data_IF_983521465976
#
_entry.id   IF_983521465976
#
_cell.length_a   1.000
_cell.length_b   1.000
_cell.length_c   1.000
_cell.angle_alpha   90.00
_cell.angle_beta   90.00
_cell.angle_gamma   90.00
#
_symmetry.space_group_name_H-M   'P 1'
#
loop_
_entity.id
_entity.type
_entity.pdbx_description
1 polymer ?
#
# COMPACT_ATOMS: atom_id res chain seq x y z
N UNK A 1 63.32 27.57 28.21
CA UNK A 1 61.39 27.73 28.66
C UNK A 1 60.51 27.99 27.33
N UNK A 2 61.43 28.63 26.13
CA UNK A 2 60.63 28.83 25.03
C UNK A 2 60.45 27.82 23.92
N UNK A 3 60.44 26.66 24.08
CA UNK A 3 60.57 25.41 23.36
C UNK A 3 59.12 24.71 23.92
N UNK A 4 58.98 24.77 25.01
CA UNK A 4 57.79 24.22 25.69
C UNK A 4 56.43 25.24 24.77
N UNK A 5 56.36 26.04 24.83
CA UNK A 5 55.66 27.13 24.56
C UNK A 5 55.36 27.10 22.84
N UNK A 6 56.01 26.94 22.23
CA UNK A 6 56.32 26.35 20.84
C UNK A 6 55.49 25.30 20.33
N UNK A 7 55.92 24.09 21.33
CA UNK A 7 55.23 23.14 21.40
C UNK A 7 54.04 22.85 21.63
N UNK A 8 54.01 23.91 22.68
CA UNK A 8 52.26 23.80 23.00
C UNK A 8 51.72 24.38 22.04
N UNK A 9 51.70 25.66 20.96
CA UNK A 9 51.07 26.27 19.88
C UNK A 9 51.20 25.20 18.84
N UNK A 10 51.74 24.24 18.40
CA UNK A 10 51.97 23.30 17.84
C UNK A 10 50.58 22.01 17.79
N UNK A 11 50.53 21.86 18.37
CA UNK A 11 49.77 20.88 19.58
C UNK A 11 48.04 21.56 19.23
N UNK A 12 48.16 22.74 19.94
CA UNK A 12 47.28 23.74 19.69
C UNK A 12 46.60 23.50 18.25
N UNK A 13 47.64 23.81 16.92
CA UNK A 13 47.20 24.48 15.87
C UNK A 13 46.62 22.65 15.34
N UNK A 14 47.56 21.56 16.15
CA UNK A 14 46.98 20.71 15.40
C UNK A 14 45.76 20.01 15.85
N UNK A 15 45.32 20.17 16.89
CA UNK A 15 44.40 19.56 17.58
C UNK A 15 42.89 20.73 17.05
N UNK A 16 43.38 21.63 16.81
CA UNK A 16 42.39 22.82 16.43
C UNK A 16 42.07 22.05 14.82
N UNK A 17 42.90 21.66 14.10
CA UNK A 17 42.92 21.30 12.31
C UNK A 17 42.15 19.92 12.89
N UNK A 18 42.54 19.14 13.77
CA UNK A 18 41.96 17.82 13.70
C UNK A 18 40.34 17.77 14.34
N UNK A 19 40.12 18.66 15.20
CA UNK A 19 38.52 18.98 15.77
C UNK A 19 37.85 19.45 14.39
N UNK A 20 37.85 20.07 13.97
CA UNK A 20 37.27 20.73 12.56
C UNK A 20 36.83 19.80 11.60
N UNK A 21 37.81 18.95 11.16
CA UNK A 21 37.82 18.21 10.33
C UNK A 21 37.03 16.92 10.38
N UNK A 22 36.75 16.54 11.62
CA UNK A 22 35.79 15.85 12.79
C UNK A 22 34.78 15.81 12.70
N UNK A 23 34.30 17.58 13.45
CA UNK A 23 32.55 18.36 13.17
C UNK A 23 32.12 18.51 11.91
N UNK A 24 33.06 18.71 10.83
CA UNK A 24 32.73 18.68 9.11
C UNK A 24 32.15 17.54 8.97
N UNK A 25 32.58 16.36 9.14
CA UNK A 25 32.11 14.87 8.55
C UNK A 25 30.86 14.52 9.68
N UNK A 26 31.45 14.64 10.36
CA UNK A 26 29.67 14.40 11.59
C UNK A 26 28.55 15.05 11.31
N UNK A 27 28.93 16.57 10.52
CA UNK A 27 27.94 17.31 10.16
C UNK A 27 27.27 16.93 8.74
N UNK A 28 27.97 16.20 7.90
CA UNK A 28 27.73 15.40 6.80
C UNK A 28 26.93 14.74 6.75
N UNK A 29 27.24 13.36 8.14
CA UNK A 29 26.67 12.38 8.14
C UNK A 29 25.50 12.53 8.97
N UNK A 30 25.10 13.32 9.71
CA UNK A 30 23.79 13.57 10.62
C UNK A 30 23.13 14.47 9.78
N UNK A 31 23.77 15.37 8.80
CA UNK A 31 22.73 15.84 8.04
C UNK A 31 21.71 15.03 6.99
N UNK A 32 22.15 14.18 6.35
CA UNK A 32 21.33 13.26 5.58
C UNK A 32 20.59 12.21 6.40
N UNK A 33 20.88 12.04 7.60
CA UNK A 33 20.62 11.33 8.72
C UNK A 33 19.33 11.94 9.39
N UNK A 34 19.12 13.15 9.12
CA UNK A 34 18.33 14.37 9.80
C UNK A 34 17.38 14.33 8.93
N UNK A 35 17.44 14.26 7.34
CA UNK A 35 16.74 14.60 6.92
C UNK A 35 15.90 13.16 5.94
N UNK A 36 16.60 12.41 6.34
CA UNK A 36 15.81 10.58 6.32
C UNK A 36 15.05 10.59 7.10
N UNK A 37 15.42 10.92 8.52
CA UNK A 37 14.61 10.88 9.65
C UNK A 37 12.95 11.54 9.65
N UNK A 38 13.22 13.06 8.94
CA UNK A 38 12.15 13.83 8.93
C UNK A 38 11.33 13.31 8.01
N UNK A 39 11.96 12.83 6.83
CA UNK A 39 10.98 12.15 5.93
C UNK A 39 10.27 10.62 6.47
N UNK A 40 10.78 9.88 6.95
CA UNK A 40 10.32 8.70 7.66
C UNK A 40 9.32 9.32 8.07
N UNK A 41 9.44 10.07 9.48
CA UNK A 41 8.19 10.79 10.23
C UNK A 41 6.75 11.25 9.42
N UNK A 42 7.52 11.75 9.04
CA UNK A 42 6.23 12.38 7.86
C UNK A 42 5.24 11.38 7.40
N UNK A 43 5.81 9.95 6.66
CA UNK A 43 5.55 9.34 6.20
C UNK A 43 4.47 8.97 7.33
N UNK A 44 5.44 8.14 8.50
CA UNK A 44 4.65 8.01 9.17
C UNK A 44 3.00 8.58 9.74
N UNK A 45 3.38 10.12 9.96
CA UNK A 45 2.04 10.69 10.07
C UNK A 45 1.06 11.31 9.28
N UNK A 46 1.51 10.50 7.86
CA UNK A 46 0.41 10.75 6.48
C UNK A 46 -0.33 8.51 6.75
N UNK A 47 -1.45 9.26 7.60
CA UNK A 47 -2.46 8.15 8.13
C UNK A 47 -3.16 7.67 7.16
N UNK A 48 -3.28 6.28 6.26
CA UNK A 48 -4.43 6.06 5.51
C UNK A 48 -5.65 6.62 6.08
N UNK A 49 -6.29 7.29 5.20
CA UNK A 49 -7.26 7.86 5.50
C UNK A 49 -8.69 6.89 5.32
N UNK A 50 -9.11 6.06 6.55
CA UNK A 50 -9.93 5.32 5.92
C UNK A 50 -11.23 5.89 5.67
N UNK A 51 -11.44 5.61 5.28
CA UNK A 51 -13.28 6.33 4.46
C UNK A 51 -14.22 5.31 4.84
N UNK A 52 -15.15 5.31 6.34
CA UNK A 52 -16.19 4.02 6.32
C UNK A 52 -17.37 3.80 5.82
N UNK A 53 -17.80 5.11 4.46
CA UNK A 53 -18.49 4.67 3.61
C UNK A 53 -18.06 4.99 2.12
N UNK A 54 -18.44 3.89 1.29
CA UNK A 54 -18.16 3.92 0.20
C UNK A 54 -18.12 5.09 -0.64
N UNK A 55 -16.92 5.68 -1.26
CA UNK A 55 -16.57 6.14 -2.02
C UNK A 55 -17.34 6.55 -3.26
N UNK A 56 -18.44 6.86 -3.93
CA UNK A 56 -18.96 6.42 -5.26
C UNK A 56 -18.72 7.44 -5.97
N UNK A 57 -18.22 6.95 -7.23
CA UNK A 57 -17.32 7.80 -8.18
C UNK A 57 -18.16 7.66 -9.51
N UNK A 58 -18.38 8.36 -10.33
CA UNK A 58 -18.71 8.82 -11.92
C UNK A 58 -17.81 8.03 -12.67
N UNK A 59 -18.44 7.55 -13.60
CA UNK A 59 -17.69 6.58 -14.69
C UNK A 59 -16.85 7.31 -15.14
N UNK A 60 -15.73 6.98 -15.17
CA UNK A 60 -14.45 7.66 -16.47
C UNK A 60 -13.75 6.59 -16.94
N UNK A 61 -13.64 7.31 -17.75
CA UNK A 61 -13.03 6.86 -19.15
C UNK A 61 -11.32 6.41 -19.07
N UNK A 62 -11.01 5.61 -18.67
CA UNK A 62 -9.53 5.35 -18.41
C UNK A 62 -8.39 5.08 -19.35
N UNK A 63 -7.78 5.84 -20.38
CA UNK A 63 -7.80 5.06 -21.50
C UNK A 63 -6.12 5.06 -21.27
N UNK A 64 -5.45 5.31 -20.02
CA UNK A 64 -3.84 5.29 -20.03
C UNK A 64 -3.97 4.78 -18.37
N UNK A 65 -3.27 3.93 -18.05
CA UNK A 65 -2.46 4.02 -16.74
C UNK A 65 -1.04 4.37 -16.70
N UNK A 66 -0.81 5.02 -15.67
CA UNK A 66 0.67 5.34 -15.20
C UNK A 66 1.21 4.58 -15.62
N UNK A 67 2.84 4.71 -16.24
CA UNK A 67 3.51 3.78 -16.76
C UNK A 67 4.37 3.34 -15.59
N UNK A 68 4.22 3.25 -14.48
CA UNK A 68 4.73 2.57 -13.35
C UNK A 68 4.18 1.36 -12.74
N UNK A 69 2.59 1.03 -13.37
CA UNK A 69 2.37 -0.32 -13.48
C UNK A 69 2.22 -0.93 -14.56
N UNK A 70 2.78 -0.70 -16.12
CA UNK A 70 3.34 -1.63 -16.72
C UNK A 70 4.61 -2.34 -16.43
N UNK A 71 5.25 -2.09 -15.85
CA UNK A 71 6.45 -3.01 -15.30
C UNK A 71 6.20 -3.76 -14.06
N UNK A 72 5.27 -3.72 -13.28
CA UNK A 72 5.25 -4.70 -11.82
C UNK A 72 3.88 -5.65 -12.27
N UNK A 73 4.20 -6.81 -12.08
CA UNK A 73 3.68 -7.64 -11.72
C UNK A 73 2.66 -7.80 -10.80
N UNK A 74 1.45 -6.64 -11.19
CA UNK A 74 0.34 -6.61 -10.52
C UNK A 74 -1.11 -7.46 -10.65
N UNK A 75 -1.68 -7.75 -9.14
CA UNK A 75 -3.00 -8.86 -9.08
C UNK A 75 -3.95 -8.00 -9.21
N UNK A 76 -4.99 -8.21 -9.77
CA UNK A 76 -6.41 -7.59 -9.79
C UNK A 76 -7.18 -8.71 -8.75
N UNK A 77 -8.30 -8.95 -7.69
CA UNK A 77 -8.89 -9.61 -7.02
C UNK A 77 -10.31 -9.17 -7.85
N UNK A 78 -10.92 -10.45 -7.62
CA UNK A 78 -12.54 -10.18 -7.85
C UNK A 78 -13.51 -11.28 -6.86
N UNK A 79 -14.48 -11.07 -6.41
CA UNK A 79 -15.20 -11.33 -5.61
C UNK A 79 -16.50 -11.02 -6.17
N UNK A 80 -17.63 -12.73 -6.18
CA UNK A 80 -17.01 -14.18 -5.53
C UNK A 80 -16.45 -14.65 -6.87
N UNK A 81 -15.76 -15.54 -6.06
CA UNK A 81 -15.11 -16.82 -6.61
C UNK A 81 -15.68 -17.62 -7.44
N UNK A 82 -17.05 -18.12 -7.26
CA UNK A 82 -17.30 -18.98 -7.63
C UNK A 82 -18.29 -18.81 -8.69
N UNK A 83 -18.60 -17.59 -9.14
CA UNK A 83 -19.78 -17.58 -10.37
C UNK A 83 -18.65 -17.96 -11.23
N UNK A 84 -19.11 -18.63 -12.56
CA UNK A 84 -18.49 -18.72 -13.95
C UNK A 84 -18.44 -17.61 -14.38
N UNK A 85 -19.43 -16.55 -14.37
CA UNK A 85 -19.53 -15.56 -15.20
C UNK A 85 -18.65 -14.25 -14.75
N UNK A 86 -18.54 -14.22 -13.20
CA UNK A 86 -17.64 -13.64 -12.54
C UNK A 86 -16.40 -14.21 -12.86
N UNK A 87 -15.89 -14.95 -13.66
CA UNK A 87 -14.68 -15.62 -13.53
C UNK A 87 -14.62 -14.98 -15.19
N UNK A 88 -15.15 -15.42 -16.48
CA UNK A 88 -15.76 -14.64 -17.64
C UNK A 88 -15.14 -13.39 -17.34
N UNK A 89 -15.97 -12.47 -17.12
CA UNK A 89 -15.33 -11.39 -16.81
C UNK A 89 -14.47 -10.83 -16.54
N UNK A 90 -13.51 -11.39 -15.45
CA UNK A 90 -12.36 -11.10 -14.97
C UNK A 90 -11.18 -11.51 -15.88
N UNK A 91 -11.22 -13.00 -16.89
CA UNK A 91 -10.72 -13.19 -17.81
C UNK A 91 -10.78 -12.19 -18.85
N UNK A 92 -11.99 -11.45 -19.55
CA UNK A 92 -12.19 -10.80 -20.81
C UNK A 92 -11.17 -9.30 -20.46
N UNK A 93 -11.52 -8.55 -18.85
CA UNK A 93 -10.43 -7.70 -18.87
C UNK A 93 -9.64 -7.44 -18.78
N UNK A 94 -9.00 -9.52 -18.34
CA UNK A 94 -7.34 -9.61 -18.29
C UNK A 94 -6.93 -9.64 -19.97
N UNK A 95 -7.53 -9.89 -20.62
CA UNK A 95 -7.27 -9.65 -22.40
C UNK A 95 -7.39 -8.25 -22.50
N UNK A 96 -8.47 -7.28 -22.32
CA UNK A 96 -8.27 -6.35 -23.00
C UNK A 96 -6.94 -5.58 -21.92
N UNK A 97 -7.23 -5.53 -20.86
CA UNK A 97 -5.61 -5.09 -20.36
C UNK A 97 -4.25 -5.67 -20.74
N UNK A 98 -4.15 -6.43 -21.18
CA UNK A 98 -3.07 -6.89 -21.83
C UNK A 98 -2.77 -6.66 -23.27
N UNK A 99 -3.57 -6.19 -24.19
CA UNK A 99 -4.06 -5.39 -25.41
C UNK A 99 -3.22 -4.23 -25.09
N UNK A 100 -3.76 -2.92 -23.86
CA UNK A 100 -3.22 -2.06 -23.83
C UNK A 100 -1.84 -1.85 -23.20
N UNK A 101 -1.16 -3.33 -23.13
CA UNK A 101 0.32 -3.57 -22.83
C UNK A 101 0.38 -3.98 -21.40
N UNK A 102 -0.75 -3.85 -20.07
CA UNK A 102 -0.36 -3.95 -18.82
C UNK A 102 -0.68 -5.75 -18.39
N UNK A 103 0.27 -5.63 -17.69
CA UNK A 103 0.43 -7.34 -17.49
C UNK A 103 -0.34 -7.56 -15.90
N UNK A 104 -1.90 -8.10 -15.76
CA UNK A 104 -2.41 -8.04 -15.05
C UNK A 104 -2.41 -9.63 -14.50
N UNK A 105 -2.42 -10.42 -13.26
CA UNK A 105 -2.97 -11.75 -12.72
C UNK A 105 -4.31 -11.58 -12.18
N UNK A 106 -5.32 -12.03 -12.67
CA UNK A 106 -6.37 -11.98 -11.79
C UNK A 106 -6.91 -13.23 -10.75
N UNK A 107 -6.96 -12.64 -9.39
CA UNK A 107 -6.95 -13.44 -8.08
C UNK A 107 -8.65 -13.90 -8.06
N UNK A 108 -9.07 -14.90 -7.90
CA UNK A 108 -10.53 -15.22 -7.30
C UNK A 108 -10.54 -15.03 -5.68
N UNK A 109 -11.21 -14.88 -5.41
CA UNK A 109 -11.69 -15.01 -4.03
C UNK A 109 -13.15 -15.56 -3.52
N UNK A 110 -13.67 -16.32 -3.10
CA UNK A 110 -15.41 -17.21 -2.76
C UNK A 110 -16.03 -16.21 -1.84
N UNK A 111 -15.21 -15.35 -0.94
CA UNK A 111 -16.01 -14.76 0.04
C UNK A 111 -14.98 -13.56 0.11
N UNK A 112 -16.16 -12.42 0.45
CA UNK A 112 -15.07 -11.15 1.34
C UNK A 112 -14.33 -11.11 2.18
N UNK A 113 -14.28 -12.66 2.78
CA UNK A 113 -13.95 -12.50 4.46
C UNK A 113 -13.04 -13.20 3.79
N UNK A 114 -12.60 -14.20 3.24
CA UNK A 114 -11.39 -14.73 2.32
C UNK A 114 -10.52 -13.67 1.58
N UNK A 115 -10.91 -12.95 0.82
CA UNK A 115 -10.35 -11.54 0.63
C UNK A 115 -9.28 -10.19 1.79
N UNK A 116 -10.17 -10.04 2.87
CA UNK A 116 -9.80 -9.16 3.80
C UNK A 116 -8.65 -9.94 4.47
N UNK A 117 -9.11 -11.75 4.48
CA UNK A 117 -8.03 -11.97 5.12
C UNK A 117 -6.58 -12.37 4.62
N UNK A 118 -6.59 -12.31 3.15
CA UNK A 118 -5.22 -12.12 2.35
C UNK A 118 -5.06 -11.00 2.21
N UNK A 119 -5.33 -9.93 2.05
CA UNK A 119 -4.86 -7.99 1.89
C UNK A 119 -4.28 -8.18 3.82
N UNK A 120 -4.59 -8.78 4.95
CA UNK A 120 -4.10 -8.31 6.08
C UNK A 120 -3.24 -9.53 6.30
N UNK A 121 -2.77 -10.50 5.80
CA UNK A 121 -2.04 -11.23 7.01
C UNK A 121 -0.75 -11.59 5.60
N UNK A 122 -1.14 -11.52 3.99
CA UNK A 122 0.02 -12.69 3.15
C UNK A 122 0.90 -11.23 2.95
N UNK A 123 2.11 -11.59 3.10
CA UNK A 123 3.09 -10.74 2.36
C UNK A 123 3.02 -10.08 0.76
N UNK A 124 2.30 -11.26 0.19
CA UNK A 124 2.12 -11.13 -1.01
C UNK A 124 0.80 -9.97 -1.45
N UNK A 125 0.19 -9.68 -0.61
CA UNK A 125 -1.05 -8.38 -0.65
C UNK A 125 -0.21 -7.26 -1.26
N UNK A 126 0.96 -6.95 -0.82
CA UNK A 126 1.30 -5.50 -2.05
C UNK A 126 1.44 -5.79 -3.05
N UNK A 127 1.31 -6.79 -3.50
CA UNK A 127 1.09 -6.53 -5.18
C UNK A 127 -0.30 -6.73 -6.16
N UNK A 128 -1.27 -6.67 -5.31
CA UNK A 128 -2.99 -6.02 -4.99
C UNK A 128 -2.89 -5.44 -5.73
N UNK A 129 -3.40 -4.59 -6.27
CA UNK A 129 -3.83 -3.16 -6.89
C UNK A 129 -5.06 -3.22 -6.56
N UNK A 130 -6.29 -3.97 -6.71
CA UNK A 130 -7.63 -3.56 -6.00
C UNK A 130 -8.60 -5.17 -6.38
N UNK A 131 -9.64 -4.92 -5.43
CA UNK A 131 -10.49 -6.05 -5.94
C UNK A 131 -12.16 -5.04 -6.46
N UNK A 132 -12.62 -6.16 -7.29
CA UNK A 132 -13.87 -5.69 -7.28
C UNK A 132 -14.52 -7.09 -6.81
N UNK A 133 -15.49 -6.33 -5.81
CA UNK A 133 -16.68 -7.08 -5.29
C UNK A 133 -17.77 -6.78 -5.95
N UNK A 134 -18.81 -7.96 -6.60
CA UNK A 134 -19.72 -7.94 -7.28
C UNK A 134 -21.02 -7.84 -6.09
N UNK A 135 -22.12 -6.84 -5.61
CA UNK A 135 -22.91 -7.32 -4.77
C UNK A 135 -24.12 -7.47 -5.53
N UNK A 136 -23.98 -8.96 -5.39
CA UNK A 136 -25.31 -10.33 -6.28
C UNK A 136 -25.05 -11.46 -5.55
N UNK A 137 -26.04 -11.58 -4.94
CA UNK A 137 -26.31 -13.28 -4.26
C UNK A 137 -26.33 -14.09 -5.76
N UNK A 138 -25.40 -14.99 -5.97
CA UNK A 138 -25.32 -15.99 -6.99
C UNK A 138 -26.10 -17.26 -6.40
N UNK A 139 -27.19 -17.81 -7.06
CA UNK A 139 -27.85 -18.86 -6.39
C UNK A 139 -27.46 -20.11 -6.73
N UNK A 140 -26.71 -19.59 -8.24
CA UNK A 140 -26.39 -20.64 -9.38
C UNK A 140 -24.77 -20.62 -9.38
N UNK A 141 -23.98 -21.12 -10.11
CA UNK A 141 -22.82 -20.96 -10.45
C UNK A 141 -22.50 -19.91 -11.70
N UNK A 142 -23.57 -20.98 -12.50
CA UNK A 142 -23.67 -20.24 -13.77
C UNK A 142 -24.85 -19.16 -14.01
N UNK A 143 -25.44 -18.60 -12.64
CA UNK A 143 -26.50 -17.79 -12.85
C UNK A 143 -25.88 -16.39 -14.03
N UNK A 144 -26.62 -15.67 -15.03
CA UNK A 144 -25.75 -15.06 -15.27
C UNK A 144 -26.13 -13.33 -15.12
N UNK A 145 -24.96 -12.49 -15.07
CA UNK A 145 -25.19 -11.28 -14.00
C UNK A 145 -26.31 -10.41 -14.89
N UNK A 146 -27.18 -9.70 -14.30
CA UNK A 146 -28.69 -8.54 -14.69
C UNK A 146 -27.38 -7.55 -15.23
N UNK A 147 -28.55 -6.95 -16.27
CA UNK A 147 -28.03 -6.16 -16.87
C UNK A 147 -27.20 -4.59 -15.90
N UNK A 148 -27.61 -4.40 -15.08
CA UNK A 148 -26.95 -3.54 -13.90
C UNK A 148 -27.08 -4.36 -12.72
N UNK A 149 -25.82 -3.99 -12.35
CA UNK A 149 -24.98 -4.79 -10.85
C UNK A 149 -24.36 -3.89 -10.22
N UNK A 150 -24.61 -3.54 -9.14
CA UNK A 150 -24.12 -2.93 -8.03
C UNK A 150 -22.74 -3.68 -7.68
N UNK A 151 -21.54 -3.13 -7.74
CA UNK A 151 -20.05 -3.01 -7.53
C UNK A 151 -19.32 -2.51 -6.69
N UNK A 152 -18.88 -2.88 -6.01
CA UNK A 152 -17.71 -2.07 -5.07
C UNK A 152 -16.45 -2.01 -5.44
N UNK A 153 -15.28 -1.49 -5.28
CA UNK A 153 -13.99 -0.99 -5.88
C UNK A 153 -13.34 -1.21 -4.51
N UNK A 154 -12.60 -2.34 -4.29
CA UNK A 154 -11.49 -2.23 -2.99
C UNK A 154 -10.15 -2.22 -2.88
N UNK A 155 -9.28 -1.53 -2.85
CA UNK A 155 -7.90 -0.96 -3.10
C UNK A 155 -7.42 -1.40 -1.47
N UNK A 156 -6.18 -1.36 -1.50
CA UNK A 156 -5.40 -1.92 -0.47
C UNK A 156 -4.60 -0.49 -0.18
N UNK A 157 -4.50 0.33 0.92
CA UNK A 157 -4.57 1.22 1.10
C UNK A 157 -2.63 0.67 2.21
N UNK A 158 -1.63 1.22 1.05
CA UNK A 158 -0.60 0.88 1.41
C UNK A 158 -0.24 1.63 2.84
N UNK A 159 -0.11 0.71 4.16
CA UNK A 159 0.24 1.11 5.55
C UNK A 159 1.90 0.67 5.49
N UNK A 160 2.49 1.71 5.23
CA UNK A 160 3.71 1.42 5.77
C UNK A 160 4.13 1.07 7.01
N UNK A 161 4.02 -0.51 7.48
CA UNK A 161 4.25 -0.78 8.51
C UNK A 161 5.56 -1.08 9.11
N UNK A 162 6.17 -0.03 9.39
CA UNK A 162 7.56 0.16 9.61
C UNK A 162 7.96 -0.50 10.95
N UNK A 163 8.07 -1.94 11.44
CA UNK A 163 8.19 -2.77 12.04
C UNK A 163 7.95 -2.22 13.58
N UNK A 164 6.19 -2.39 13.90
CA UNK A 164 5.77 -2.81 14.80
C UNK A 164 6.00 -3.67 15.92
N UNK A 165 7.46 -3.38 16.24
CA UNK A 165 7.39 -4.52 17.74
C UNK A 165 6.36 -4.05 18.70
N UNK A 166 5.66 -4.48 19.09
CA UNK A 166 4.97 -4.50 20.62
C UNK A 166 3.26 -5.05 20.26
N UNK A 167 2.79 -6.12 20.21
CA UNK A 167 2.33 -6.68 21.71
C UNK A 167 1.13 -5.77 22.10
N UNK A 168 0.16 -4.78 21.55
CA UNK A 168 -0.65 -4.01 22.33
C UNK A 168 -2.29 -3.98 22.06
N UNK A 169 -3.23 -4.43 21.94
CA UNK A 169 -4.64 -4.00 21.43
C UNK A 169 -4.72 -5.24 21.14
N UNK A 170 -4.55 -6.35 21.74
CA UNK A 170 -6.16 -7.24 22.05
C UNK A 170 -7.26 -6.50 22.90
N UNK A 171 -7.98 -5.79 22.54
CA UNK A 171 -9.16 -5.43 23.11
C UNK A 171 -10.59 -4.94 21.94
N UNK A 172 -11.18 -5.20 21.75
CA UNK A 172 -12.88 -4.90 20.97
C UNK A 172 -13.12 -6.01 19.53
N UNK A 173 -13.20 -7.41 20.28
CA UNK A 173 -14.54 -8.05 19.74
C UNK A 173 -15.33 -6.75 19.02
N UNK A 174 -15.78 -7.20 17.82
CA UNK A 174 -17.09 -7.25 16.96
C UNK A 174 -18.38 -6.42 17.88
N UNK A 175 -19.47 -5.84 17.21
CA UNK A 175 -20.39 -5.98 16.92
C UNK A 175 -20.60 -6.03 14.91
N UNK A 176 -21.29 -6.72 14.39
CA UNK A 176 -22.67 -6.28 13.28
C UNK A 176 -22.91 -5.58 12.39
N UNK A 177 -22.44 -5.80 11.05
CA UNK A 177 -22.64 -5.53 9.84
C UNK A 177 -24.62 -4.97 9.99
N UNK A 178 -24.79 -3.68 9.97
CA UNK A 178 -26.08 -3.57 9.91
C UNK A 178 -26.61 -3.51 8.43
N UNK A 179 -27.48 -4.24 8.42
CA UNK A 179 -28.53 -4.53 7.40
C UNK A 179 -29.38 -3.54 6.72
N UNK A 180 -29.20 -2.55 6.28
CA UNK A 180 -30.36 -1.58 5.44
C UNK A 180 -31.07 -1.83 4.23
N UNK A 181 -32.01 -2.52 4.64
CA UNK A 181 -33.34 -2.82 3.76
C UNK A 181 -34.04 -1.13 3.31
N UNK A 182 -33.82 -0.64 2.14
CA UNK A 182 -35.50 0.31 1.89
C UNK A 182 -36.00 0.27 0.81
N UNK A 183 -36.86 -0.46 0.03
CA UNK A 183 -38.19 0.15 -0.72
C UNK A 183 -37.20 0.89 -2.16
#
# INVERSE_FOLDING_TARGET
MAIMRQFGLLVWKNYLQQKRQILVTLVEIILPLLFSGILIVLRQKVACKDFPNATVYESYAVDRLPGIFVMQHLQLAYVPGNSSVVRQVAEDVRTHCFVCGMRVWMRGFETEEHFENYVRNDPQSGKLLAAVVFEHPFSHDDEPLPLKVATALMAQCSRIIVGKNDQSLKDSSAPGRQMWSHN
#
